data_IF_612555366310
#
_entry.id   IF_612555366310
#
_cell.length_a   1.000
_cell.length_b   1.000
_cell.length_c   1.000
_cell.angle_alpha   90.00
_cell.angle_beta   90.00
_cell.angle_gamma   90.00
#
_symmetry.space_group_name_H-M   'P 1'
#
loop_
_entity.id
_entity.type
_entity.pdbx_description
1 polymer ?
#
# COMPACT_ATOMS: atom_id res chain seq x y z
N UNK A 1 -1.96 -2.15 11.78
CA UNK A 1 -3.33 -1.50 11.74
C UNK A 1 -4.34 -1.69 12.81
N UNK A 2 -5.32 -0.51 13.07
CA UNK A 2 -5.86 -0.32 13.87
C UNK A 2 -6.58 -1.56 14.34
N UNK A 3 -7.30 -2.27 15.96
CA UNK A 3 -7.80 -3.57 15.41
C UNK A 3 -9.54 -2.92 15.24
N UNK A 4 -9.85 -1.74 15.33
CA UNK A 4 -11.24 -1.25 15.03
C UNK A 4 -11.53 -0.75 13.49
N UNK A 5 -10.65 -0.92 12.59
CA UNK A 5 -10.18 -1.05 11.16
C UNK A 5 -10.98 -2.60 10.71
N UNK A 6 -11.83 -2.21 8.97
CA UNK A 6 -12.33 -2.76 8.42
C UNK A 6 -11.56 -2.73 7.25
N UNK A 7 -10.49 -3.66 6.84
CA UNK A 7 -10.21 -4.02 5.78
C UNK A 7 -10.59 -4.32 4.57
N UNK A 8 -10.21 -2.74 3.18
CA UNK A 8 -11.53 -2.71 2.01
C UNK A 8 -10.54 -4.04 1.10
N UNK A 9 -9.03 -3.83 1.29
CA UNK A 9 -8.33 -4.63 -0.06
C UNK A 9 -6.96 -4.21 0.23
N UNK A 10 -6.07 -5.71 -0.10
CA UNK A 10 -4.37 -5.67 0.40
C UNK A 10 -4.01 -6.34 -1.11
N UNK A 11 -3.42 -5.67 -1.49
CA UNK A 11 -2.06 -6.57 -2.42
C UNK A 11 -0.49 -6.58 -2.03
N UNK A 12 0.09 -6.93 -2.95
CA UNK A 12 1.31 -7.73 -2.35
C UNK A 12 2.15 -7.54 -3.37
N UNK A 13 3.43 -7.43 -3.81
CA UNK A 13 4.38 -7.49 -4.51
C UNK A 13 5.69 -7.52 -4.26
N UNK A 14 7.04 -8.50 -4.65
CA UNK A 14 8.37 -8.40 -4.80
C UNK A 14 9.11 -7.25 -5.17
N UNK A 15 10.21 -6.75 -4.88
CA UNK A 15 10.62 -5.65 -5.40
C UNK A 15 11.43 -6.79 -6.20
N UNK A 16 11.92 -6.23 -7.64
CA UNK A 16 13.21 -6.81 -8.52
C UNK A 16 14.48 -6.29 -8.03
N UNK A 17 15.21 -6.90 -8.25
CA UNK A 17 16.30 -6.89 -8.23
C UNK A 17 17.14 -5.32 -8.43
N UNK A 18 17.96 -4.60 -7.66
CA UNK A 18 18.60 -5.32 -6.86
C UNK A 18 17.91 -5.32 -5.37
N UNK A 19 16.69 -4.43 -5.54
CA UNK A 19 16.66 -3.75 -4.34
C UNK A 19 15.06 -4.96 -3.11
N UNK A 20 15.22 -6.30 -3.49
CA UNK A 20 14.54 -7.52 -3.06
C UNK A 20 13.66 -6.57 -2.06
N UNK A 21 13.11 -7.32 -2.00
CA UNK A 21 11.59 -6.71 -0.63
C UNK A 21 10.38 -6.99 -0.89
N UNK A 22 9.99 -7.49 0.03
CA UNK A 22 8.60 -7.30 0.09
C UNK A 22 7.50 -5.88 0.42
N UNK A 23 6.55 -5.80 -0.58
CA UNK A 23 5.72 -4.60 -0.48
C UNK A 23 4.06 -4.99 -0.49
N UNK A 24 3.98 -4.38 0.38
CA UNK A 24 2.55 -4.61 0.99
C UNK A 24 1.49 -3.53 1.41
N UNK A 25 0.47 -3.33 0.55
CA UNK A 25 -0.55 -2.09 0.23
C UNK A 25 -1.61 -2.53 1.15
N UNK A 26 -2.27 -2.02 1.83
CA UNK A 26 -3.28 -2.41 2.70
C UNK A 26 -4.05 -0.77 2.45
N UNK A 27 -5.18 -1.52 2.44
CA UNK A 27 -6.24 0.09 2.20
C UNK A 27 -7.61 -0.70 3.13
N UNK A 28 -7.73 0.34 4.23
CA UNK A 28 -9.10 -0.32 5.30
C UNK A 28 -9.76 1.39 5.44
N UNK A 29 -11.08 1.00 6.34
CA UNK A 29 -11.94 1.84 6.98
C UNK A 29 -11.71 1.92 8.15
N UNK A 30 -11.06 2.86 9.16
CA UNK A 30 -11.24 3.26 10.46
C UNK A 30 -12.20 4.05 10.87
N UNK A 31 -13.18 3.60 11.86
CA UNK A 31 -14.41 3.81 12.17
C UNK A 31 -14.03 4.35 13.53
N UNK A 32 -14.35 5.98 13.66
CA UNK A 32 -13.83 6.63 15.09
C UNK A 32 -14.94 6.48 16.05
N UNK A 33 -16.48 6.41 15.51
CA UNK A 33 -17.14 6.58 16.25
C UNK A 33 -18.33 7.74 15.38
N UNK A 34 -17.19 8.65 15.18
CA UNK A 34 -17.48 9.69 15.12
C UNK A 34 -17.97 10.02 12.96
N UNK A 35 -17.08 9.79 12.36
CA UNK A 35 -16.24 9.53 11.17
C UNK A 35 -16.06 8.12 10.68
N UNK A 36 -16.28 7.39 9.83
CA UNK A 36 -15.60 6.38 8.99
C UNK A 36 -14.61 7.16 8.30
N UNK A 37 -13.20 6.86 8.30
CA UNK A 37 -11.87 7.55 7.59
C UNK A 37 -11.67 6.38 6.72
N UNK A 38 -10.88 6.68 5.39
CA UNK A 38 -10.24 5.41 4.90
C UNK A 38 -8.95 5.56 4.71
N UNK A 39 -7.99 4.84 4.99
CA UNK A 39 -6.79 4.75 4.54
C UNK A 39 -6.15 3.50 3.61
N UNK A 40 -5.16 4.31 3.24
CA UNK A 40 -4.46 3.11 3.05
C UNK A 40 -2.32 3.22 3.25
N UNK A 41 -2.43 2.31 4.18
CA UNK A 41 -0.78 1.58 4.41
C UNK A 41 0.19 0.96 3.02
N UNK A 42 1.06 1.57 2.70
CA UNK A 42 2.05 0.74 2.19
C UNK A 42 3.31 0.50 3.52
N UNK A 43 3.73 -1.07 3.63
CA UNK A 43 4.72 -1.03 4.18
C UNK A 43 6.04 -1.92 3.02
N UNK A 44 7.08 -1.36 3.28
CA UNK A 44 7.93 -1.80 2.44
C UNK A 44 9.32 -2.69 3.28
N UNK A 45 9.55 -3.64 3.18
CA UNK A 45 10.88 -4.03 3.77
C UNK A 45 12.19 -3.74 3.07
N UNK A 46 12.88 -2.92 3.46
CA UNK A 46 14.36 -3.05 2.35
C UNK A 46 15.65 -2.90 3.38
N UNK A 47 15.88 -3.97 3.60
CA UNK A 47 17.46 -3.85 4.48
C UNK A 47 18.37 -5.02 3.52
N UNK A 48 19.52 -4.58 3.19
CA UNK A 48 20.27 -5.64 2.09
C UNK A 48 20.77 -6.74 2.96
N UNK A 49 20.73 -7.57 2.67
CA UNK A 49 21.29 -8.72 3.59
C UNK A 49 20.13 -9.36 4.32
N UNK A 50 19.26 -8.74 5.07
CA UNK A 50 18.38 -9.32 5.94
C UNK A 50 17.72 -10.40 5.77
N UNK A 51 16.92 -11.41 6.49
CA UNK A 51 15.95 -12.05 6.65
C UNK A 51 14.68 -11.73 6.68
N UNK A 52 13.67 -12.44 6.11
CA UNK A 52 12.28 -11.60 5.90
C UNK A 52 11.63 -11.51 7.36
N UNK A 53 11.69 -9.81 8.15
CA UNK A 53 11.54 -9.58 9.27
C UNK A 53 10.41 -8.65 9.19
N UNK A 54 8.88 -9.72 9.63
CA UNK A 54 7.48 -8.71 10.06
C UNK A 54 7.56 -7.21 10.90
N UNK A 55 8.42 -7.80 11.58
CA UNK A 55 8.50 -6.11 12.82
C UNK A 55 9.25 -5.27 11.84
N UNK A 56 10.42 -5.41 11.31
CA UNK A 56 11.03 -4.47 10.29
C UNK A 56 9.83 -3.48 9.11
N UNK A 57 8.96 -4.39 8.46
CA UNK A 57 8.76 -4.35 7.75
C UNK A 57 7.22 -3.30 8.26
N UNK A 58 6.69 -3.93 9.48
CA UNK A 58 6.01 -2.54 10.24
C UNK A 58 6.53 -1.53 10.36
N UNK A 59 7.48 -1.16 10.84
CA UNK A 59 8.46 -0.24 11.20
C UNK A 59 8.60 0.96 9.96
N UNK A 60 8.44 0.32 8.61
CA UNK A 60 8.44 1.57 7.46
C UNK A 60 7.19 1.25 7.04
N UNK A 61 6.36 2.34 7.42
CA UNK A 61 4.88 2.54 6.61
C UNK A 61 4.70 3.80 6.80
N UNK A 62 3.98 3.62 4.94
CA UNK A 62 3.56 4.89 5.00
C UNK A 62 2.34 5.04 5.23
N UNK A 63 1.43 6.03 5.30
CA UNK A 63 0.04 5.44 6.39
C UNK A 63 -0.18 6.89 5.34
N UNK A 64 -1.38 6.77 4.77
CA UNK A 64 -2.01 7.90 3.83
C UNK A 64 -3.39 7.37 4.02
N UNK A 65 -4.41 9.24 4.68
CA UNK A 65 -6.13 9.13 4.77
C UNK A 65 -6.13 9.60 3.32
N UNK A 66 -7.66 8.66 2.71
CA UNK A 66 -7.88 9.17 1.45
C UNK A 66 -9.05 9.62 1.69
N UNK A 67 -8.96 10.66 0.44
CA UNK A 67 -10.59 11.40 0.44
C UNK A 67 -11.85 11.22 -0.37
N UNK A 68 -11.36 9.44 -1.04
CA UNK A 68 -12.54 8.93 -1.34
C UNK A 68 -12.63 7.17 -0.71
N UNK A 69 -13.78 6.47 -1.18
CA UNK A 69 -14.31 5.16 -0.72
C UNK A 69 -13.76 3.92 -1.24
N UNK A 70 -12.12 3.58 -1.18
CA UNK A 70 -11.35 2.76 -1.60
C UNK A 70 -12.15 1.43 -2.39
N UNK A 71 -11.99 0.63 -3.32
CA UNK A 71 -12.57 -0.26 -3.56
C UNK A 71 -11.86 -1.41 -4.10
N UNK A 72 -10.62 -1.55 -4.70
CA UNK A 72 -9.36 -2.33 -5.29
C UNK A 72 -8.24 -1.87 -5.19
N UNK A 73 -7.85 -2.39 -4.57
CA UNK A 73 -5.83 -2.24 -4.49
C UNK A 73 -5.08 -3.53 -5.90
N UNK A 74 -4.05 -2.93 -6.37
CA UNK A 74 -3.79 -3.77 -7.41
C UNK A 74 -2.13 -3.15 -7.64
N UNK A 75 -1.46 -4.14 -7.97
CA UNK A 75 -0.02 -3.88 -8.34
C UNK A 75 0.02 -3.86 -9.58
N UNK A 76 0.92 -2.59 -10.73
CA UNK A 76 0.84 -3.20 -11.99
C UNK A 76 2.88 -2.03 -12.22
N UNK A 77 3.30 -2.61 -13.30
CA UNK A 77 4.81 -2.20 -13.95
C UNK A 77 4.12 -1.12 -15.09
N UNK A 78 4.67 -0.15 -14.21
CA UNK A 78 4.41 1.02 -15.45
C UNK A 78 6.19 1.53 -15.53
N UNK A 79 6.04 1.80 -17.38
CA UNK A 79 7.30 2.90 -17.56
C UNK A 79 7.29 4.13 -17.20
N UNK A 80 8.53 4.41 -16.44
CA UNK A 80 8.59 6.06 -15.74
C UNK A 80 10.19 5.84 -16.38
N UNK A 81 10.42 6.89 -16.83
CA UNK A 81 11.85 7.65 -17.75
C UNK A 81 12.71 6.14 -17.95
N UNK A 82 12.26 5.47 -19.07
CA UNK A 82 12.90 4.14 -19.85
C UNK A 82 12.89 3.04 -18.57
N UNK A 83 12.41 2.85 -17.63
CA UNK A 83 12.61 2.44 -16.57
C UNK A 83 11.34 1.57 -15.93
N UNK A 84 11.35 0.23 -15.90
CA UNK A 84 9.93 -0.61 -15.20
C UNK A 84 9.53 0.10 -13.61
N UNK A 85 8.72 0.62 -13.06
CA UNK A 85 8.52 0.56 -12.23
C UNK A 85 7.28 -0.09 -11.56
N UNK A 86 7.24 -0.94 -10.40
CA UNK A 86 5.81 -1.09 -9.80
C UNK A 86 5.38 -0.27 -8.39
N UNK A 87 4.16 -0.05 -9.27
CA UNK A 87 3.04 1.03 -8.36
C UNK A 87 2.32 0.26 -7.97
N UNK A 88 1.09 1.10 -6.90
CA UNK A 88 -0.13 0.72 -6.69
C UNK A 88 -1.41 1.62 -7.49
N UNK A 89 -2.03 1.03 -7.64
CA UNK A 89 -2.90 1.46 -9.14
C UNK A 89 -4.46 0.96 -7.36
N UNK A 90 -5.25 2.01 -7.08
CA UNK A 90 -6.37 2.33 -6.23
C UNK A 90 -7.51 2.94 -6.83
N UNK A 91 -8.59 1.82 -6.62
CA UNK A 91 -9.98 2.55 -7.32
C UNK A 91 -10.98 2.89 -6.07
N UNK A 92 -11.37 3.70 -6.74
CA UNK A 92 -12.66 4.25 -5.49
C UNK A 92 -13.54 4.44 -6.16
N UNK A 93 -14.59 5.88 -5.12
CA UNK A 93 -16.16 6.22 -5.61
C UNK A 93 -15.70 7.40 -6.21
N UNK A 94 -14.51 7.91 -6.31
CA UNK A 94 -14.31 8.94 -6.94
C UNK A 94 -13.90 8.27 -8.72
N UNK A 95 -14.40 8.90 -9.88
CA UNK A 95 -13.85 8.24 -11.21
C UNK A 95 -13.04 7.98 -11.41
N UNK A 96 -12.12 7.82 -10.95
CA UNK A 96 -10.70 8.03 -11.16
C UNK A 96 -9.60 6.39 -10.59
N UNK A 97 -8.92 6.42 -11.36
CA UNK A 97 -7.68 5.34 -10.84
C UNK A 97 -6.18 6.32 -10.54
N UNK A 98 -6.15 6.13 -8.60
CA UNK A 98 -5.27 6.45 -7.92
C UNK A 98 -3.83 5.54 -8.41
N UNK A 99 -2.44 6.53 -8.59
CA UNK A 99 -1.64 5.86 -8.24
C UNK A 99 -0.68 5.96 -7.11
N UNK A 100 -0.15 5.32 -6.66
CA UNK A 100 0.83 5.37 -4.68
C UNK A 100 1.73 4.34 -5.00
N UNK A 101 3.13 5.01 -4.45
CA UNK A 101 4.38 4.31 -4.76
C UNK A 101 4.60 4.61 -3.43
N UNK A 102 5.52 3.38 -3.14
CA UNK A 102 6.28 3.37 -1.50
C UNK A 102 7.42 4.66 -1.32
#
# INVERSE_FOLDING_TARGET
>A
IPVDAEIVSIDTFNKPSPKRGLVVGITFIKDSGDKASPFLNIYCDYEPGSEYNLDSIAQSCLNLELQFTPFQLYHAEVQVADRPETVFLLSGNDPAIHLYKE
#
